data_IF_508600906426
#
_entry.id   IF_508600906426
#
_cell.length_a   1.000
_cell.length_b   1.000
_cell.length_c   1.000
_cell.angle_alpha   90.00
_cell.angle_beta   90.00
_cell.angle_gamma   90.00
#
_symmetry.space_group_name_H-M   'P 1'
#
loop_
_entity.id
_entity.type
_entity.pdbx_description
1 polymer ?
#
# COMPACT_ATOMS: atom_id res chain seq x y z
N UNK A 1 20.26 -10.66 -20.30
CA UNK A 1 20.67 -10.42 -19.41
C UNK A 1 19.31 -9.59 -18.67
N UNK A 2 19.11 -10.19 -17.19
CA UNK A 2 17.85 -9.91 -16.75
C UNK A 2 17.92 -9.46 -15.13
N UNK A 3 17.61 -8.44 -15.15
CA UNK A 3 18.27 -7.44 -13.65
C UNK A 3 16.99 -7.79 -12.95
N UNK A 4 17.12 -8.65 -11.76
CA UNK A 4 16.12 -8.22 -10.68
C UNK A 4 16.48 -7.06 -9.60
N UNK A 5 15.53 -6.14 -9.42
CA UNK A 5 15.70 -5.26 -8.32
C UNK A 5 14.99 -5.75 -7.45
N UNK A 6 14.93 -6.62 -6.64
CA UNK A 6 14.31 -6.25 -5.13
C UNK A 6 15.20 -5.21 -4.18
N UNK A 7 14.54 -4.20 -3.98
CA UNK A 7 14.60 -3.21 -3.16
C UNK A 7 14.64 -3.51 -1.74
N UNK A 8 15.26 -4.37 -1.01
CA UNK A 8 15.47 -4.61 0.51
C UNK A 8 15.86 -3.51 0.93
N UNK A 9 14.75 -2.26 1.94
CA UNK A 9 14.88 -1.36 2.98
C UNK A 9 15.21 -1.82 3.75
N UNK A 10 16.64 -1.99 4.33
CA UNK A 10 17.35 -2.50 6.04
C UNK A 10 17.20 -1.31 6.60
N UNK A 11 16.51 -1.32 7.60
CA UNK A 11 16.42 -0.21 9.21
C UNK A 11 17.50 -0.70 9.73
N UNK A 12 18.85 -0.22 9.57
CA UNK A 12 20.05 -0.47 10.65
C UNK A 12 19.46 0.87 11.42
N UNK A 13 19.33 -0.26 12.89
CA UNK A 13 19.11 0.86 14.28
C UNK A 13 20.68 0.72 15.06
N UNK A 14 21.07 1.85 14.99
CA UNK A 14 22.47 1.98 16.12
C UNK A 14 22.54 2.20 17.50
N UNK A 15 22.69 1.43 18.23
CA UNK A 15 22.80 1.68 19.94
C UNK A 15 22.52 3.30 20.69
N UNK A 16 22.18 3.91 21.00
CA UNK A 16 22.33 4.98 21.99
C UNK A 16 23.22 4.50 23.19
N UNK A 17 24.86 5.14 22.97
CA UNK A 17 25.25 5.33 24.48
C UNK A 17 25.16 6.85 25.21
N UNK A 18 24.52 7.11 25.93
CA UNK A 18 24.45 8.06 26.84
C UNK A 18 25.60 8.91 27.03
N UNK A 19 25.53 10.31 26.17
CA UNK A 19 26.58 11.39 26.44
C UNK A 19 25.81 12.48 27.03
N UNK A 20 26.14 12.93 28.25
CA UNK A 20 25.01 14.11 29.12
C UNK A 20 25.02 15.03 28.10
N UNK A 21 24.23 15.36 27.62
CA UNK A 21 23.83 16.68 26.94
C UNK A 21 23.80 18.04 27.52
N UNK A 22 24.56 19.43 27.23
CA UNK A 22 24.04 20.43 27.79
C UNK A 22 23.03 21.20 27.76
N UNK A 23 22.63 22.28 28.41
CA UNK A 23 21.28 23.01 28.49
C UNK A 23 21.36 23.46 26.82
N UNK A 24 19.89 23.03 26.64
CA UNK A 24 19.72 23.40 25.18
C UNK A 24 19.02 24.77 24.99
N UNK A 25 19.45 25.82 24.21
CA UNK A 25 18.65 26.87 23.89
C UNK A 25 17.09 26.58 23.52
N UNK A 26 16.50 27.56 23.95
CA UNK A 26 14.81 27.29 23.90
C UNK A 26 14.56 27.24 22.48
N UNK A 27 15.29 28.08 21.56
CA UNK A 27 14.32 27.90 20.06
C UNK A 27 15.26 26.92 19.23
N UNK A 28 16.11 26.27 19.75
CA UNK A 28 16.72 24.60 19.11
C UNK A 28 15.75 23.86 18.75
N UNK A 29 14.42 23.74 19.58
CA UNK A 29 13.87 22.74 19.21
C UNK A 29 12.68 22.68 18.27
N UNK A 30 12.48 23.87 18.30
CA UNK A 30 11.07 24.55 17.28
C UNK A 30 11.70 24.69 16.17
N UNK A 31 13.17 24.99 15.55
CA UNK A 31 13.60 25.10 14.55
C UNK A 31 13.89 23.58 14.15
N UNK A 32 14.76 22.44 14.91
CA UNK A 32 14.50 21.65 14.27
C UNK A 32 13.63 20.65 14.14
N UNK A 33 12.49 20.86 14.53
CA UNK A 33 11.05 20.24 14.14
C UNK A 33 10.33 20.85 13.19
N UNK A 34 11.04 22.72 12.75
CA UNK A 34 10.61 22.95 11.70
C UNK A 34 11.03 21.94 10.39
N UNK A 35 12.53 21.96 10.50
CA UNK A 35 13.38 21.39 9.40
C UNK A 35 12.81 19.89 9.68
N UNK A 36 12.37 19.29 9.98
CA UNK A 36 11.64 17.77 10.05
C UNK A 36 10.63 17.55 9.67
N UNK A 37 9.66 19.00 9.51
CA UNK A 37 8.28 18.42 8.88
C UNK A 37 8.43 18.80 7.87
N UNK A 38 9.34 20.05 7.24
CA UNK A 38 9.91 20.47 5.66
C UNK A 38 10.33 19.37 5.33
N UNK A 39 11.19 18.38 5.85
CA UNK A 39 11.54 17.07 5.13
C UNK A 39 10.62 16.03 4.93
N UNK A 40 9.37 15.84 6.19
CA UNK A 40 8.56 15.10 5.79
C UNK A 40 7.12 15.81 4.12
N UNK A 41 7.12 17.40 4.14
CA UNK A 41 6.82 17.43 3.23
C UNK A 41 6.86 17.12 1.97
N UNK A 42 8.61 17.48 1.56
CA UNK A 42 9.24 16.94 0.53
C UNK A 42 9.20 15.53 0.25
N UNK A 43 9.22 14.88 1.29
CA UNK A 43 8.97 13.37 0.93
C UNK A 43 7.93 12.66 0.52
N UNK A 44 6.85 13.08 1.03
CA UNK A 44 5.66 12.94 0.70
C UNK A 44 5.46 14.05 -0.72
N UNK A 45 5.97 14.73 -0.94
CA UNK A 45 5.49 15.38 -2.41
C UNK A 45 6.43 14.13 -3.37
N UNK A 46 7.69 13.79 -3.21
CA UNK A 46 7.90 12.70 -3.90
C UNK A 46 7.55 11.86 -4.01
N UNK A 47 6.48 11.08 -3.19
CA UNK A 47 5.87 10.08 -3.31
C UNK A 47 4.86 10.51 -4.14
N UNK A 48 4.44 12.16 -4.13
CA UNK A 48 3.31 12.13 -4.95
C UNK A 48 3.06 12.36 -6.33
N UNK A 49 4.58 12.91 -7.04
CA UNK A 49 5.04 12.80 -7.93
C UNK A 49 5.78 11.07 -8.39
N UNK A 50 6.00 10.62 -7.46
CA UNK A 50 6.07 8.89 -8.07
C UNK A 50 5.28 8.52 -8.54
N UNK A 51 4.03 8.34 -7.83
CA UNK A 51 2.32 8.09 -8.29
C UNK A 51 2.11 8.63 -9.52
N UNK A 52 2.22 10.30 -9.82
CA UNK A 52 1.65 10.55 -11.04
C UNK A 52 2.75 9.90 -11.87
N UNK A 53 3.67 10.04 -12.09
CA UNK A 53 4.34 8.88 -13.09
C UNK A 53 4.03 7.88 -13.26
N UNK A 54 3.46 6.91 -12.26
CA UNK A 54 2.74 5.31 -12.52
C UNK A 54 1.41 5.93 -13.29
N UNK A 55 0.81 6.98 -12.67
CA UNK A 55 -0.49 6.95 -13.52
C UNK A 55 -0.52 7.41 -14.86
N UNK A 56 0.22 8.28 -14.92
CA UNK A 56 0.68 8.73 -16.13
C UNK A 56 0.69 7.33 -17.38
N UNK A 57 1.58 6.51 -16.99
CA UNK A 57 2.21 5.12 -17.55
C UNK A 57 0.76 4.03 -17.83
N UNK A 58 0.18 4.14 -17.04
CA UNK A 58 -1.24 3.50 -17.00
C UNK A 58 -1.97 3.83 -17.70
N UNK A 59 -2.28 5.56 -17.99
CA UNK A 59 -3.11 6.00 -18.85
C UNK A 59 -2.51 5.64 -20.20
N UNK A 60 -1.33 6.09 -20.80
CA UNK A 60 -0.27 5.89 -21.78
C UNK A 60 -1.04 4.54 -22.49
N UNK A 61 -0.80 3.58 -21.39
CA UNK A 61 -1.26 2.08 -21.95
C UNK A 61 -2.77 1.89 -22.50
N UNK A 62 -3.66 2.93 -22.20
CA UNK A 62 -4.71 2.52 -22.24
C UNK A 62 -5.37 1.47 -20.91
N UNK A 63 -4.64 1.72 -19.84
CA UNK A 63 -4.98 0.72 -18.60
C UNK A 63 -5.61 1.60 -17.90
N UNK A 64 -7.14 1.89 -18.06
CA UNK A 64 -8.52 2.14 -16.88
C UNK A 64 -8.65 1.26 -16.09
N UNK A 65 -9.38 2.22 -14.75
CA UNK A 65 -10.18 1.61 -14.02
C UNK A 65 -9.83 1.39 -12.72
N UNK A 66 -10.42 0.48 -11.44
CA UNK A 66 -10.34 0.94 -10.63
C UNK A 66 -8.86 1.09 -10.09
N UNK A 67 -8.04 0.09 -10.23
CA UNK A 67 -6.15 0.50 -9.65
C UNK A 67 -5.79 2.04 -10.30
N UNK A 68 -6.23 2.31 -11.19
CA UNK A 68 -6.02 3.67 -11.88
C UNK A 68 -6.88 5.12 -10.32
N UNK A 69 -8.12 4.64 -10.45
CA UNK A 69 -8.48 5.45 -9.82
C UNK A 69 -8.02 5.55 -8.25
N UNK A 70 -7.56 4.32 -7.97
CA UNK A 70 -7.39 3.84 -6.37
C UNK A 70 -5.66 4.71 -6.27
N UNK A 71 -5.36 4.59 -7.29
CA UNK A 71 -3.71 5.40 -7.14
C UNK A 71 -4.19 6.74 -7.06
N UNK A 72 -4.94 6.99 -7.85
CA UNK A 72 -5.47 9.20 -7.85
C UNK A 72 -5.81 9.14 -6.79
N UNK A 73 -6.60 8.50 -6.07
CA UNK A 73 -7.65 8.82 -4.53
C UNK A 73 -6.32 9.26 -3.88
N UNK A 74 -4.94 7.87 -3.87
CA UNK A 74 -3.83 8.12 -2.75
C UNK A 74 -2.91 8.83 -3.36
N UNK A 75 -2.74 9.56 -4.75
CA UNK A 75 -2.37 11.13 -4.40
C UNK A 75 -2.92 12.33 -4.60
N UNK A 76 -4.20 12.11 -4.41
CA UNK A 76 -4.82 13.32 -3.35
C UNK A 76 -4.76 13.41 -2.25
N UNK A 77 -4.42 11.93 -1.51
CA UNK A 77 -4.36 12.43 -0.09
C UNK A 77 -3.10 12.82 0.38
N UNK A 78 -2.31 12.62 -0.67
CA UNK A 78 -0.56 13.12 -0.52
C UNK A 78 -0.71 14.43 -0.65
N UNK A 79 -1.20 15.19 -1.49
CA UNK A 79 -1.35 16.32 -1.76
C UNK A 79 -2.03 17.48 -0.46
N UNK A 80 -2.74 16.91 -0.49
CA UNK A 80 -3.90 17.51 0.86
C UNK A 80 -3.09 17.25 1.89
N UNK A 81 -2.60 16.25 2.64
CA UNK A 81 -1.43 16.06 3.62
C UNK A 81 -0.72 17.34 3.94
N UNK A 82 0.20 17.24 2.14
CA UNK A 82 1.73 17.80 1.91
C UNK A 82 1.32 19.87 2.20
N UNK A 83 0.40 20.08 1.29
CA UNK A 83 -0.33 21.61 0.91
C UNK A 83 -0.93 21.98 1.94
N UNK A 84 -1.83 21.25 2.63
CA UNK A 84 -2.82 21.66 3.99
C UNK A 84 -2.19 21.43 5.33
N UNK A 85 -2.06 20.25 5.81
CA UNK A 85 -1.23 20.06 6.82
C UNK A 85 0.21 20.33 7.39
N UNK A 86 1.13 20.05 6.94
CA UNK A 86 2.46 20.13 7.09
C UNK A 86 2.89 21.47 6.39
N UNK A 87 2.22 22.06 5.60
CA UNK A 87 2.59 23.58 5.46
C UNK A 87 2.34 24.55 6.82
N UNK A 88 1.10 23.72 6.85
CA UNK A 88 0.26 24.84 8.23
C UNK A 88 1.23 24.22 9.51
N UNK A 89 1.54 23.47 9.72
CA UNK A 89 2.46 22.95 10.73
C UNK A 89 3.80 23.98 10.41
N UNK A 90 4.16 24.19 9.28
CA UNK A 90 5.85 24.66 9.41
C UNK A 90 5.26 25.97 9.74
N UNK A 91 4.19 26.92 8.88
CA UNK A 91 3.93 27.93 9.15
C UNK A 91 4.10 28.30 10.84
N UNK A 92 3.10 27.29 11.29
CA UNK A 92 2.93 27.32 12.72
C UNK A 92 4.03 27.22 13.62
N UNK A 93 4.82 26.76 13.42
CA UNK A 93 6.33 26.44 14.26
C UNK A 93 7.19 27.63 13.70
N UNK A 94 7.18 27.95 12.66
CA UNK A 94 8.22 29.37 12.02
C UNK A 94 7.48 30.65 13.13
N UNK A 95 6.34 30.81 13.35
CA UNK A 95 5.37 31.79 14.33
C UNK A 95 5.84 31.52 15.83
N UNK A 96 6.18 30.44 16.13
CA UNK A 96 6.62 30.11 16.99
C UNK A 96 7.70 30.53 17.61
N UNK A 97 8.85 30.95 17.01
CA UNK A 97 10.58 31.26 17.15
C UNK A 97 10.27 32.90 17.06
N UNK A 98 9.20 33.53 16.72
CA UNK A 98 9.03 35.39 16.87
C UNK A 98 8.50 35.34 18.25
N UNK A 99 9.32 35.48 19.17
CA UNK A 99 8.86 35.72 20.50
C UNK A 99 8.44 37.03 20.84
N UNK A 100 9.04 38.12 20.16
CA UNK A 100 8.75 39.55 19.88
C UNK A 100 8.28 40.26 21.16
N UNK A 101 7.10 41.43 21.15
CA UNK A 101 6.03 41.61 22.08
C UNK A 101 5.18 41.26 22.81
N UNK A 102 4.94 39.43 22.21
CA UNK A 102 3.76 39.16 22.70
C UNK A 102 4.26 37.56 23.05
N UNK A 103 4.57 36.80 23.93
CA UNK A 103 5.00 35.37 24.42
C UNK A 103 3.56 34.63 24.05
N UNK A 104 2.42 34.99 24.60
CA UNK A 104 1.49 34.60 24.43
C UNK A 104 1.06 34.00 23.58
N UNK A 105 1.06 34.62 21.92
CA UNK A 105 1.08 34.46 20.44
C UNK A 105 1.99 33.41 20.48
N UNK A 106 3.12 33.39 20.43
CA UNK A 106 4.40 31.97 20.26
C UNK A 106 3.86 31.07 20.94
N UNK A 107 3.30 30.96 22.30
CA UNK A 107 2.74 29.86 23.02
C UNK A 107 1.55 29.54 22.04
N UNK A 108 0.89 30.18 21.74
CA UNK A 108 -0.43 29.51 21.18
C UNK A 108 -0.08 28.83 19.77
N UNK A 109 0.85 29.57 18.97
CA UNK A 109 1.89 29.00 17.66
C UNK A 109 2.47 27.82 18.09
N UNK A 110 3.40 27.12 18.78
CA UNK A 110 4.13 25.90 19.44
C UNK A 110 2.66 24.90 19.56
N UNK A 111 1.46 25.40 20.70
CA UNK A 111 0.30 24.33 20.58
C UNK A 111 -0.64 24.25 19.46
N UNK A 112 -0.57 25.11 18.51
CA UNK A 112 -0.96 25.08 17.16
C UNK A 112 -0.30 24.02 16.34
N UNK A 113 0.76 23.96 16.38
CA UNK A 113 1.88 22.98 15.14
C UNK A 113 2.21 22.22 16.13
N UNK A 114 2.23 21.19 17.21
CA UNK A 114 2.19 20.23 17.94
C UNK A 114 1.00 19.86 17.30
N UNK A 115 -0.38 20.31 17.69
CA UNK A 115 -1.72 19.65 17.09
C UNK A 115 -1.86 19.57 15.73
N UNK A 116 -1.51 19.80 14.96
CA UNK A 116 -1.25 20.11 13.51
C UNK A 116 -0.36 18.88 13.28
N UNK A 117 0.52 18.40 13.98
CA UNK A 117 1.72 16.89 13.91
C UNK A 117 0.87 16.04 14.14
N UNK A 118 0.16 16.15 15.42
CA UNK A 118 -0.43 14.81 15.92
C UNK A 118 -1.34 14.61 14.02
N UNK A 119 -2.05 15.84 14.09
CA UNK A 119 -2.86 15.45 12.98
C UNK A 119 -2.69 14.91 11.50
N UNK A 120 -1.20 15.30 11.19
CA UNK A 120 -0.49 14.87 10.24
C UNK A 120 -0.14 13.36 10.36
N UNK A 121 0.24 13.08 11.65
CA UNK A 121 0.47 11.72 11.96
C UNK A 121 -0.92 10.88 11.64
N UNK A 122 -1.84 11.04 12.08
CA UNK A 122 -3.23 10.59 11.96
C UNK A 122 -3.01 9.88 10.29
N UNK A 123 -3.64 11.50 9.93
CA UNK A 123 -3.59 11.29 8.30
C UNK A 123 -2.52 10.33 7.64
N UNK A 124 -1.29 10.39 8.28
CA UNK A 124 -0.44 9.28 6.93
C UNK A 124 -0.62 7.55 7.64
N UNK A 125 -1.44 7.42 8.87
CA UNK A 125 -2.12 6.12 9.14
C UNK A 125 -3.03 6.07 8.62
N UNK A 126 -3.88 6.77 8.45
CA UNK A 126 -4.94 6.81 7.72
C UNK A 126 -4.71 6.31 5.73
N UNK A 127 -3.92 6.44 5.08
CA UNK A 127 -3.13 7.06 4.06
C UNK A 127 -2.61 5.33 4.08
N UNK A 128 -2.07 4.89 5.20
CA UNK A 128 -1.25 3.63 4.79
C UNK A 128 -2.63 2.29 5.27
N UNK A 129 -3.23 2.10 6.20
CA UNK A 129 -4.59 1.85 6.36
C UNK A 129 -5.21 1.27 4.37
N UNK A 130 -5.70 2.57 4.12
CA UNK A 130 -6.75 2.53 3.22
C UNK A 130 -5.55 2.07 2.05
N UNK A 131 -4.36 2.05 1.87
CA UNK A 131 -3.31 1.65 1.28
C UNK A 131 -3.37 -0.10 1.07
N UNK A 132 -2.89 -0.66 2.53
CA UNK A 132 -2.91 -2.51 3.04
C UNK A 132 -4.32 -2.86 2.35
N UNK A 133 -5.41 -1.92 2.85
CA UNK A 133 -7.14 -2.50 2.31
C UNK A 133 -7.20 -2.80 0.79
N UNK A 134 -6.49 -1.75 0.26
CA UNK A 134 -6.13 -1.93 -1.31
C UNK A 134 -5.73 -3.17 -1.85
N UNK A 135 -4.35 -3.14 -1.00
CA UNK A 135 -3.54 -4.55 -1.51
C UNK A 135 -4.11 -5.72 -1.54
N UNK A 136 -4.66 -6.29 -0.12
CA UNK A 136 -5.86 -6.92 0.60
C UNK A 136 -6.42 -7.64 -0.41
N UNK A 137 -7.48 -6.23 -0.48
CA UNK A 137 -8.31 -6.75 -2.01
C UNK A 137 -8.48 -7.16 -3.20
N UNK A 138 -7.02 -6.91 -3.73
CA UNK A 138 -6.38 -6.82 -4.88
C UNK A 138 -5.76 -7.99 -5.07
N UNK A 139 -5.27 -8.55 -3.56
CA UNK A 139 -4.58 -10.23 -3.46
C UNK A 139 -6.25 -11.15 -3.58
N UNK A 140 -7.20 -10.76 -2.75
CA UNK A 140 -8.28 -11.50 -2.35
C UNK A 140 -8.78 -11.68 -3.98
N UNK A 141 -9.11 -10.33 -5.07
CA UNK A 141 -9.67 -10.67 -6.20
C UNK A 141 -8.63 -11.23 -7.02
N UNK A 142 -7.46 -11.57 -6.73
CA UNK A 142 -6.53 -12.61 -7.65
C UNK A 142 -6.98 -13.73 -7.19
N UNK A 143 -6.82 -14.16 -6.06
CA UNK A 143 -7.09 -15.86 -5.62
C UNK A 143 -8.61 -16.08 -5.88
N UNK A 144 -9.56 -15.19 -5.77
CA UNK A 144 -11.06 -15.80 -6.29
C UNK A 144 -10.98 -16.29 -7.56
N UNK A 145 -10.68 -15.23 -8.38
CA UNK A 145 -10.35 -15.40 -9.74
C UNK A 145 -9.38 -16.77 -10.28
N UNK A 146 -8.62 -17.41 -9.83
CA UNK A 146 -8.30 -18.60 -9.92
C UNK A 146 -8.76 -19.27 -9.33
N UNK A 147 -9.15 -19.73 -7.89
CA UNK A 147 -10.16 -20.45 -7.84
C UNK A 147 -11.60 -20.76 -8.85
N UNK A 148 -12.11 -19.19 -9.19
CA UNK A 148 -13.00 -19.57 -10.18
C UNK A 148 -12.69 -19.90 -11.54
N UNK A 149 -11.18 -19.91 -12.18
CA UNK A 149 -10.82 -20.25 -13.38
C UNK A 149 -11.04 -21.91 -13.06
N UNK A 150 -9.94 -22.73 -11.98
CA UNK A 150 -9.92 -23.92 -11.52
C UNK A 150 -11.51 -24.39 -11.29
N UNK A 151 -12.22 -24.05 -10.82
CA UNK A 151 -14.19 -24.48 -10.90
C UNK A 151 -13.97 -24.81 -12.01
N UNK A 152 -14.08 -23.71 -13.46
CA UNK A 152 -14.84 -23.81 -14.32
C UNK A 152 -13.93 -24.97 -15.12
N UNK A 153 -12.35 -25.11 -14.86
CA UNK A 153 -11.71 -26.18 -16.04
C UNK A 153 -11.98 -27.48 -15.53
N UNK A 154 -12.78 -27.24 -13.94
CA UNK A 154 -13.19 -28.86 -13.27
C UNK A 154 -14.55 -29.65 -14.18
N UNK A 155 -14.64 -28.44 -13.46
CA UNK A 155 -16.58 -28.72 -14.36
C UNK A 155 -16.35 -28.60 -16.11
N UNK A 156 -15.91 -28.62 -16.35
CA UNK A 156 -15.58 -28.78 -18.10
C UNK A 156 -14.77 -30.05 -18.06
N UNK A 157 -14.18 -30.42 -17.40
CA UNK A 157 -13.29 -31.96 -17.55
C UNK A 157 -14.32 -33.25 -17.31
N UNK A 158 -15.04 -32.65 -16.05
CA UNK A 158 -16.40 -33.51 -15.92
C UNK A 158 -16.85 -33.69 -16.46
N UNK A 159 -17.85 -32.54 -17.41
CA UNK A 159 -18.85 -32.47 -18.55
C UNK A 159 -18.02 -33.57 -19.74
N UNK A 160 -16.81 -33.30 -20.07
CA UNK A 160 -16.55 -34.22 -21.13
C UNK A 160 -16.02 -35.30 -20.89
N UNK A 161 -15.92 -35.85 -19.57
CA UNK A 161 -15.79 -37.44 -18.90
C UNK A 161 -17.20 -37.74 -19.28
N UNK A 162 -18.33 -36.78 -18.46
CA UNK A 162 -19.26 -37.98 -18.73
C UNK A 162 -20.27 -37.95 -20.34
N UNK A 163 -19.80 -36.88 -21.49
CA UNK A 163 -19.95 -36.96 -22.77
C UNK A 163 -19.23 -38.17 -23.38
N UNK A 164 -17.62 -38.43 -23.04
CA UNK A 164 -17.06 -39.33 -24.04
C UNK A 164 -17.95 -40.84 -23.23
N UNK A 165 -18.05 -40.81 -22.35
CA UNK A 165 -18.66 -42.23 -21.57
C UNK A 165 -19.86 -42.81 -21.99
N UNK A 166 -20.56 -41.77 -23.05
CA UNK A 166 -22.15 -42.34 -23.34
C UNK A 166 -21.42 -42.48 -24.77
N UNK A 167 -20.04 -42.42 -25.36
CA UNK A 167 -19.90 -43.09 -26.26
C UNK A 167 -19.21 -43.89 -27.24
N UNK A 168 -18.22 -44.22 -26.07
CA UNK A 168 -17.16 -45.39 -26.02
C UNK A 168 -17.02 -46.12 -24.92
N UNK A 169 -17.06 -47.39 -25.53
CA UNK A 169 -17.06 -48.78 -24.65
C UNK A 169 -15.52 -49.63 -24.78
N UNK A 170 -14.84 -48.56 -25.11
CA UNK A 170 -13.12 -48.56 -25.57
C UNK A 170 -11.71 -49.13 -24.35
N UNK A 171 -11.31 -49.96 -24.39
CA UNK A 171 -10.17 -50.42 -23.06
C UNK A 171 -9.22 -48.91 -22.93
N UNK A 172 -9.37 -48.18 -24.36
CA UNK A 172 -8.39 -46.99 -24.23
C UNK A 172 -9.27 -45.72 -23.70
N UNK A 173 -10.50 -45.45 -23.21
CA UNK A 173 -11.39 -44.72 -22.74
C UNK A 173 -11.29 -45.46 -21.19
N UNK A 174 -11.07 -46.37 -21.02
CA UNK A 174 -10.96 -46.70 -19.69
C UNK A 174 -9.84 -46.22 -19.21
N UNK A 175 -8.65 -46.19 -19.42
CA UNK A 175 -7.17 -45.78 -18.99
C UNK A 175 -7.12 -43.97 -18.75
N UNK A 176 -7.97 -43.36 -20.43
CA UNK A 176 -7.54 -41.90 -20.28
C UNK A 176 -8.42 -41.54 -19.07
N UNK A 177 -10.02 -42.17 -18.63
CA UNK A 177 -10.73 -41.67 -18.00
C UNK A 177 -9.93 -42.03 -16.38
N UNK A 178 -9.19 -43.00 -15.93
CA UNK A 178 -8.55 -42.35 -14.48
C UNK A 178 -7.80 -41.90 -14.88
N UNK A 179 -7.23 -40.86 -15.62
CA UNK A 179 -6.17 -40.30 -15.62
C UNK A 179 -6.93 -38.58 -15.41
N UNK A 180 -7.94 -38.34 -16.26
CA UNK A 180 -9.15 -37.35 -16.30
C UNK A 180 -9.65 -37.31 -14.43
N UNK A 181 -10.04 -38.54 -14.12
CA UNK A 181 -10.47 -38.56 -12.71
C UNK A 181 -9.20 -38.34 -11.80
N UNK A 182 -8.34 -38.91 -12.10
CA UNK A 182 -6.89 -38.87 -10.89
C UNK A 182 -6.55 -36.49 -11.12
N UNK A 183 -6.82 -36.52 -12.20
CA UNK A 183 -6.47 -34.56 -12.23
C UNK A 183 -8.15 -33.67 -11.48
N UNK A 184 -8.99 -34.09 -11.97
CA UNK A 184 -10.20 -33.78 -10.88
C UNK A 184 -9.76 -33.65 -9.59
N UNK A 185 -9.11 -34.91 -9.21
CA UNK A 185 -8.85 -35.50 -7.40
C UNK A 185 -7.95 -34.16 -7.60
N UNK A 186 -6.87 -34.04 -7.91
CA UNK A 186 -5.83 -32.77 -7.48
C UNK A 186 -6.14 -31.13 -7.57
N UNK A 187 -7.39 -31.17 -8.80
CA UNK A 187 -7.48 -30.05 -9.00
C UNK A 187 -8.72 -29.67 -7.52
N UNK A 188 -9.47 -30.84 -7.46
CA UNK A 188 -10.31 -30.58 -6.26
C UNK A 188 -9.71 -30.80 -4.49
N UNK A 189 -8.78 -30.69 -4.57
CA UNK A 189 -7.81 -30.65 -3.26
C UNK A 189 -6.83 -29.41 -3.57
N UNK A 190 -6.52 -28.68 -4.66
CA UNK A 190 -6.19 -27.57 -4.89
C UNK A 190 -7.40 -26.44 -4.77
N UNK A 191 -8.57 -26.58 -5.20
CA UNK A 191 -9.71 -26.11 -4.77
C UNK A 191 -9.97 -25.64 -2.98
N UNK A 192 -10.11 -26.56 -2.23
CA UNK A 192 -10.39 -26.41 -1.40
C UNK A 192 -9.42 -25.88 -0.50
N UNK A 193 -8.01 -26.01 -0.44
CA UNK A 193 -6.76 -25.46 -0.21
C UNK A 193 -6.89 -24.12 -0.37
N UNK A 194 -7.06 -23.35 -1.96
CA UNK A 194 -7.59 -22.37 -2.20
C UNK A 194 -8.90 -21.60 -1.36
N UNK A 195 -9.56 -22.54 -1.50
CA UNK A 195 -10.81 -21.87 -0.50
C UNK A 195 -10.94 -21.60 0.79
N UNK A 196 -10.46 -22.07 1.38
CA UNK A 196 -9.80 -22.01 3.17
C UNK A 196 -8.84 -20.63 3.05
N UNK A 197 -7.67 -20.17 2.12
CA UNK A 197 -7.11 -19.37 1.95
C UNK A 197 -7.82 -17.63 1.84
N UNK A 198 -9.44 -17.92 1.47
CA UNK A 198 -10.26 -17.00 1.46
C UNK A 198 -10.98 -16.81 2.23
#
# INVERSE_FOLDING_TARGET
>A
MKLNRIILVAVVCAPLLAVAAPAQKPNSGLLRQEVKQNNIGISLQRVASQLDSVITEYTRNGLEGDDVDTLRRFRGMLNQLTGAEVAGVVKQLKAAQIIGANPKRASENAIGAFSGQKQVIVSLKQIYLDWQLQQEFRLLSTRYERLAKTQHGNLQRAVELVTKSRGSNSYTYREDAKIDLRIQELDQVGINDEAKLL
#
